data_IF_340026525101
#
_entry.id   IF_340026525101
#
_cell.length_a   1.000
_cell.length_b   1.000
_cell.length_c   1.000
_cell.angle_alpha   90.00
_cell.angle_beta   90.00
_cell.angle_gamma   90.00
#
_symmetry.space_group_name_H-M   'P 1'
#
loop_
_entity.id
_entity.type
_entity.pdbx_description
1 polymer ?
#
# COMPACT_ATOMS: atom_id res chain seq x y z
N UNK A 1 -11.24 -23.82 17.50
CA UNK A 1 -10.11 -24.17 16.77
C UNK A 1 -8.74 -23.02 17.36
N UNK A 2 -7.86 -23.43 17.66
CA UNK A 2 -6.85 -22.48 18.33
C UNK A 2 -6.09 -21.40 16.74
N UNK A 3 -5.90 -20.73 16.96
CA UNK A 3 -5.57 -19.34 15.89
C UNK A 3 -4.26 -19.40 15.62
N UNK A 4 -3.65 -20.27 14.46
CA UNK A 4 -2.89 -20.71 14.70
C UNK A 4 -1.11 -20.06 14.06
N UNK A 5 -0.21 -20.03 15.07
CA UNK A 5 0.75 -19.08 14.77
C UNK A 5 1.90 -19.41 14.03
N UNK A 6 1.94 -18.15 12.76
CA UNK A 6 2.12 -17.63 11.53
C UNK A 6 3.61 -17.94 11.43
N UNK A 7 4.91 -17.89 10.65
CA UNK A 7 6.11 -17.37 10.61
C UNK A 7 5.77 -16.06 9.78
N UNK A 8 7.23 -14.95 10.39
CA UNK A 8 6.78 -14.14 9.66
C UNK A 8 7.21 -14.18 8.10
N UNK A 9 7.55 -15.24 7.47
CA UNK A 9 7.31 -15.54 5.71
C UNK A 9 6.24 -15.54 5.65
N UNK A 10 5.57 -16.28 5.91
CA UNK A 10 3.59 -16.52 5.74
C UNK A 10 3.34 -15.71 5.90
N UNK A 11 3.13 -15.06 7.47
CA UNK A 11 2.51 -13.37 7.69
C UNK A 11 2.64 -12.33 6.51
N UNK A 12 3.88 -12.12 6.09
CA UNK A 12 4.45 -11.07 4.35
C UNK A 12 3.33 -11.97 3.47
N UNK A 13 3.30 -12.91 2.98
CA UNK A 13 2.47 -13.82 2.08
C UNK A 13 1.30 -13.26 1.89
N UNK A 14 1.00 -13.44 3.14
CA UNK A 14 -0.44 -13.56 3.30
C UNK A 14 -1.05 -12.06 3.30
N UNK A 15 0.13 -10.95 4.23
CA UNK A 15 -0.41 -9.55 3.67
C UNK A 15 -0.43 -9.40 2.28
N UNK A 16 0.63 -9.58 1.62
CA UNK A 16 0.75 -9.57 0.32
C UNK A 16 -0.25 -9.59 -0.99
N UNK A 17 -0.76 -10.99 -0.57
CA UNK A 17 -1.75 -12.00 -1.19
C UNK A 17 -3.49 -11.11 -0.87
N UNK A 18 -3.82 -10.95 0.15
CA UNK A 18 -4.70 -9.75 0.57
C UNK A 18 -4.80 -8.62 0.31
N UNK A 19 -3.51 -7.90 0.15
CA UNK A 19 -3.67 -6.61 -0.24
C UNK A 19 -3.22 -6.19 -1.65
N UNK A 20 -3.05 -7.10 -2.10
CA UNK A 20 -3.32 -7.32 -3.76
C UNK A 20 -4.83 -7.40 -4.49
N UNK A 21 -5.36 -9.10 -3.80
CA UNK A 21 -6.83 -9.03 -4.26
C UNK A 21 -7.66 -8.05 -3.55
N UNK A 22 -7.36 -7.34 -2.54
CA UNK A 22 -8.39 -5.96 -1.91
C UNK A 22 -7.75 -5.04 -2.90
N UNK A 23 -6.99 -4.47 -3.38
CA UNK A 23 -6.64 -3.41 -4.24
C UNK A 23 -6.96 -4.05 -6.00
N UNK A 24 -6.89 -4.61 -6.71
CA UNK A 24 -7.20 -4.94 -7.91
C UNK A 24 -8.83 -5.56 -7.64
N UNK A 25 -9.18 -6.41 -6.84
CA UNK A 25 -10.50 -6.29 -6.34
C UNK A 25 -11.56 -5.01 -6.68
N UNK A 26 -11.02 -4.05 -5.75
CA UNK A 26 -11.90 -2.86 -5.42
C UNK A 26 -12.14 -2.18 -6.37
N UNK A 27 -10.60 -2.02 -7.09
CA UNK A 27 -10.14 -0.89 -8.49
C UNK A 27 -11.17 -1.50 -9.51
N UNK A 28 -10.92 -3.02 -9.87
CA UNK A 28 -11.83 -3.97 -10.46
C UNK A 28 -13.52 -3.68 -10.51
N UNK A 29 -14.25 -3.49 -9.17
CA UNK A 29 -15.18 -3.18 -8.85
C UNK A 29 -15.84 -1.77 -9.18
N UNK A 30 -14.97 -0.79 -8.59
CA UNK A 30 -15.24 0.71 -9.00
C UNK A 30 -15.45 0.94 -10.40
N UNK A 31 -14.50 0.70 -11.16
CA UNK A 31 -14.18 0.78 -12.72
C UNK A 31 -15.01 0.44 -13.62
N UNK A 32 -15.73 -0.98 -13.03
CA UNK A 32 -16.72 -1.51 -13.61
C UNK A 32 -17.94 -1.40 -12.89
N UNK A 33 -18.13 -0.63 -11.80
CA UNK A 33 -19.77 -0.09 -11.91
C UNK A 33 -20.32 1.23 -11.59
N UNK A 34 -19.05 2.47 -11.06
CA UNK A 34 -18.87 3.95 -10.76
C UNK A 34 -18.71 4.38 -12.20
N UNK A 35 -17.32 3.60 -13.05
CA UNK A 35 -16.47 4.48 -14.04
C UNK A 35 -14.87 4.70 -13.52
N UNK A 36 -14.83 5.57 -14.70
CA UNK A 36 -13.14 6.06 -14.62
C UNK A 36 -12.95 7.43 -13.67
N UNK A 37 -13.79 7.96 -13.48
CA UNK A 37 -14.10 9.20 -12.83
C UNK A 37 -13.94 9.20 -11.09
N UNK A 38 -15.05 8.05 -10.90
CA UNK A 38 -15.19 7.76 -9.42
C UNK A 38 -13.59 7.04 -8.76
N UNK A 39 -12.91 6.15 -9.69
CA UNK A 39 -12.04 5.66 -9.50
C UNK A 39 -11.04 6.90 -9.08
N UNK A 40 -10.64 8.01 -10.23
CA UNK A 40 -10.09 8.98 -10.19
C UNK A 40 -10.10 9.80 -8.95
N UNK A 41 -11.25 10.22 -8.83
CA UNK A 41 -11.79 10.62 -7.51
C UNK A 41 -11.11 10.29 -6.12
N UNK A 42 -11.08 8.90 -5.91
CA UNK A 42 -10.81 7.65 -5.03
C UNK A 42 -8.88 7.82 -4.64
N UNK A 43 -8.81 7.94 -5.94
CA UNK A 43 -7.16 8.29 -5.96
C UNK A 43 -7.00 9.53 -5.67
N UNK A 44 -7.44 10.78 -5.99
CA UNK A 44 -7.10 12.12 -5.10
C UNK A 44 -7.30 12.28 -3.78
N UNK A 45 -8.57 11.35 -3.00
CA UNK A 45 -8.54 11.84 -1.97
C UNK A 45 -7.69 10.43 -1.01
N UNK A 46 -6.98 9.65 -1.44
CA UNK A 46 -6.57 9.13 -0.96
C UNK A 46 -5.29 9.60 -0.87
N UNK A 47 -4.60 10.23 -2.25
CA UNK A 47 -3.31 10.83 -2.14
C UNK A 47 -3.70 12.16 -1.16
N UNK A 48 -4.11 12.96 -1.17
CA UNK A 48 -4.50 14.04 -0.27
C UNK A 48 -4.24 13.77 1.00
N UNK A 49 -4.73 12.17 2.01
CA UNK A 49 -5.23 11.99 2.77
C UNK A 49 -3.58 11.51 3.35
N UNK A 50 -2.82 10.85 2.18
CA UNK A 50 -1.60 10.37 2.42
C UNK A 50 -0.70 11.11 2.68
N UNK A 51 -0.64 12.19 1.83
CA UNK A 51 -0.29 13.53 1.74
C UNK A 51 0.05 14.19 3.65
N UNK A 52 -1.04 14.66 3.45
CA UNK A 52 -1.48 15.00 5.01
C UNK A 52 -0.89 14.15 6.23
N UNK A 53 -1.36 13.02 6.13
CA UNK A 53 -0.33 12.13 7.19
C UNK A 53 1.24 12.54 7.26
N UNK A 54 1.70 11.95 6.08
CA UNK A 54 3.01 12.45 6.15
C UNK A 54 3.57 13.50 6.47
N UNK A 55 2.90 14.76 5.94
CA UNK A 55 2.87 16.03 7.01
C UNK A 55 3.02 16.40 8.35
N UNK A 56 1.81 15.71 8.46
CA UNK A 56 1.96 15.52 10.37
C UNK A 56 2.97 15.12 11.07
N UNK A 57 3.39 13.97 10.11
CA UNK A 57 4.60 12.90 10.97
C UNK A 57 6.36 13.92 10.34
N UNK A 58 6.62 15.00 9.37
CA UNK A 58 6.79 16.14 9.70
C UNK A 58 7.77 15.36 8.32
N UNK A 59 7.73 14.79 7.51
CA UNK A 59 7.96 14.45 6.43
C UNK A 59 6.90 15.30 5.11
N UNK A 60 7.57 16.29 5.02
CA UNK A 60 7.70 17.64 4.53
C UNK A 60 8.12 18.06 3.00
N UNK A 61 9.31 17.45 2.90
CA UNK A 61 9.61 17.66 1.61
C UNK A 61 10.21 16.69 0.87
N UNK A 62 10.96 16.68 -0.82
CA UNK A 62 11.05 15.77 -1.29
C UNK A 62 12.18 14.97 -0.71
N UNK A 63 12.61 14.96 -0.16
CA UNK A 63 14.03 13.84 -0.01
C UNK A 63 13.74 13.07 1.25
N UNK A 64 13.01 14.00 2.47
CA UNK A 64 12.07 12.85 3.00
C UNK A 64 11.33 11.82 2.80
N UNK A 65 10.56 12.24 1.90
CA UNK A 65 9.27 11.42 1.17
C UNK A 65 9.98 10.35 0.56
N UNK A 66 10.47 10.67 -0.08
CA UNK A 66 11.79 9.02 -0.56
C UNK A 66 12.55 8.30 0.23
N UNK A 67 12.88 8.91 0.97
CA UNK A 67 13.97 8.22 2.05
C UNK A 67 12.65 7.33 3.10
N UNK A 68 11.29 8.22 3.31
CA UNK A 68 10.20 7.37 4.28
C UNK A 68 10.08 6.34 3.47
N UNK A 69 9.39 6.25 2.27
CA UNK A 69 8.93 5.52 1.23
C UNK A 69 10.14 4.67 0.71
N UNK A 70 11.04 4.83 1.04
CA UNK A 70 12.70 3.45 0.44
C UNK A 70 12.77 2.67 2.11
N UNK A 71 12.16 3.51 2.97
CA UNK A 71 12.01 2.89 4.36
C UNK A 71 11.28 1.55 4.43
N UNK A 72 9.95 2.36 3.87
CA UNK A 72 8.73 1.13 3.79
C UNK A 72 8.30 -0.15 2.75
N UNK A 73 9.38 0.62 1.90
CA UNK A 73 10.09 -0.80 0.67
C UNK A 73 10.58 -1.28 1.19
N UNK A 74 11.70 -0.88 1.72
CA UNK A 74 12.51 -2.43 2.47
C UNK A 74 11.77 -2.94 3.59
N UNK A 75 10.71 -2.54 4.38
CA UNK A 75 10.14 -3.10 4.80
C UNK A 75 9.20 -3.93 4.72
N UNK A 76 8.68 -3.76 3.55
CA UNK A 76 7.28 -4.46 3.29
C UNK A 76 8.29 -5.25 2.16
N UNK A 77 8.89 -4.88 1.44
CA UNK A 77 9.26 -6.22 -0.29
C UNK A 77 10.64 -6.54 0.52
N UNK A 78 11.31 -6.03 1.53
CA UNK A 78 12.73 -6.53 1.73
C UNK A 78 13.83 -6.02 1.35
N UNK A 79 15.14 -6.20 1.52
CA UNK A 79 16.15 -5.36 1.15
C UNK A 79 16.86 -6.21 0.02
N UNK A 80 16.81 -7.57 0.00
CA UNK A 80 17.51 -8.12 -1.48
C UNK A 80 16.51 -8.17 -2.57
N UNK A 81 17.22 -7.27 -3.60
CA UNK A 81 16.41 -7.02 -4.90
C UNK A 81 16.17 -8.58 -5.63
N UNK A 82 14.81 -7.90 -5.82
CA UNK A 82 13.49 -9.06 -6.69
C UNK A 82 14.50 -9.42 -8.04
N UNK A 83 14.77 -10.29 -7.99
CA UNK A 83 15.47 -10.96 -9.20
C UNK A 83 14.26 -10.75 -10.35
N UNK A 84 13.60 -9.49 -11.49
CA UNK A 84 13.25 -9.75 -11.70
C UNK A 84 13.18 -10.59 -13.09
#
# INVERSE_FOLDING_TARGET
MEIPILSAGERQQICREMWTGMMLGNTGFIMRKLGPDALDELSSEVASGCASDMKARGVDDPVKFAMNYAVVNKNVFGSEGVSV
#
